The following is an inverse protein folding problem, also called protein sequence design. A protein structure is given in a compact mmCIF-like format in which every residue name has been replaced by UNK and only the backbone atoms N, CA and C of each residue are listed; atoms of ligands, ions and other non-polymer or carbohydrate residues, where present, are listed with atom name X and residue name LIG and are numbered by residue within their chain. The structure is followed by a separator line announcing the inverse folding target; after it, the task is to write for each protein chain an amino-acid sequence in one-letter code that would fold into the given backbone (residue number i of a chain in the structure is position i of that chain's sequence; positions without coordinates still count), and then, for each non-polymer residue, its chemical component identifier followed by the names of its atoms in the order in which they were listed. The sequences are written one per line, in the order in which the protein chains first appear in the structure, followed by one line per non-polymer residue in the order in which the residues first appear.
data_IF_405216193690
#
_entry.id   IF_405216193690
#
_cell.length_a   1.000
_cell.length_b   1.000
_cell.length_c   1.000
_cell.angle_alpha   90.00
_cell.angle_beta   90.00
_cell.angle_gamma   90.00
#
_symmetry.space_group_name_H-M   'P 1'
#
loop_
_entity.id
_entity.type
_entity.pdbx_description
1 polymer ?
#
# COMPACT_ATOMS: atom_id res chain seq x y z
N UNK A 1 0.29 -4.43 19.85
CA UNK A 1 0.11 -4.27 18.76
C UNK A 1 0.52 -2.93 17.78
N UNK A 2 0.99 -2.99 17.10
CA UNK A 2 1.19 -1.41 16.72
C UNK A 2 0.52 -1.24 15.41
N UNK A 3 -0.32 0.52 15.43
CA UNK A 3 -0.69 0.58 14.06
C UNK A 3 0.43 0.95 13.25
N UNK A 4 -0.49 1.20 12.26
CA UNK A 4 0.55 0.95 10.47
C UNK A 4 1.98 1.96 10.96
N UNK A 5 1.27 3.27 11.07
CA UNK A 5 2.56 3.83 10.86
C UNK A 5 3.75 4.15 12.13
N UNK A 6 3.36 3.69 13.31
CA UNK A 6 4.07 3.43 14.51
C UNK A 6 4.77 2.04 14.07
N UNK A 7 4.61 1.12 13.40
CA UNK A 7 5.35 -0.19 12.75
C UNK A 7 6.27 0.19 11.49
N UNK A 8 5.86 1.52 10.84
CA UNK A 8 6.56 2.04 9.71
C UNK A 8 7.63 2.42 10.11
N UNK A 9 8.02 3.44 11.49
CA UNK A 9 8.73 3.83 12.22
C UNK A 9 9.90 2.86 13.34
N UNK A 10 8.86 1.93 13.44
CA UNK A 10 10.20 1.59 14.87
C UNK A 10 10.65 0.04 13.81
N UNK A 11 10.09 -0.79 12.45
CA UNK A 11 10.41 -1.40 11.72
C UNK A 11 12.27 -1.60 11.47
N UNK A 12 12.80 -2.55 11.40
CA UNK A 12 13.98 -2.06 10.84
C UNK A 12 14.28 -2.65 9.62
N UNK A 13 13.12 -3.43 9.22
CA UNK A 13 13.04 -3.73 7.77
C UNK A 13 11.41 -3.94 7.52
N UNK A 14 11.03 -3.99 6.54
CA UNK A 14 9.35 -4.03 6.11
C UNK A 14 9.30 -4.66 4.97
N UNK A 15 8.22 -5.49 4.20
CA UNK A 15 7.37 -5.42 2.90
C UNK A 15 5.78 -5.38 3.36
N UNK A 16 5.20 -4.28 2.91
CA UNK A 16 3.74 -3.89 3.28
C UNK A 16 3.22 -3.73 1.82
N UNK A 17 1.98 -4.17 1.74
CA UNK A 17 1.14 -4.69 0.80
C UNK A 17 -0.32 -4.44 1.37
N UNK A 18 -0.96 -2.84 0.88
CA UNK A 18 -2.34 -3.12 0.91
C UNK A 18 -2.79 -3.57 -0.34
N UNK A 19 -3.92 -4.69 -0.28
CA UNK A 19 -4.74 -4.82 -1.25
C UNK A 19 -6.39 -4.04 -1.16
N UNK A 20 -6.78 -4.21 -2.20
CA UNK A 20 -8.28 -4.06 -2.61
C UNK A 20 -8.87 -3.90 -3.79
N UNK A 21 -10.16 -4.25 -3.20
CA UNK A 21 -10.96 -4.34 -4.53
C UNK A 21 -11.96 -3.38 -5.24
N UNK A 22 -11.88 -2.57 -6.19
CA UNK A 22 -12.51 -1.82 -6.41
C UNK A 22 -14.20 -1.81 -6.54
N UNK A 23 -14.67 -3.16 -6.89
CA UNK A 23 -15.84 -3.65 -6.66
C UNK A 23 -15.63 -4.09 -4.87
N UNK A 24 -15.62 -3.81 -3.60
CA UNK A 24 -15.94 -3.84 -2.59
C UNK A 24 -17.03 -2.58 -2.12
N UNK A 25 -17.94 -3.30 -2.19
CA UNK A 25 -19.47 -2.45 -1.77
C UNK A 25 -19.53 -2.21 0.16
N UNK A 26 -18.75 -2.88 0.51
CA UNK A 26 -18.34 -3.04 2.29
C UNK A 26 -17.71 -1.86 2.51
N UNK A 27 -16.38 -1.80 1.95
CA UNK A 27 -15.47 -0.97 2.79
C UNK A 27 -14.85 -0.45 1.19
N UNK A 28 -15.03 0.79 1.27
CA UNK A 28 -14.88 2.41 0.06
C UNK A 28 -13.15 1.85 -0.04
N UNK A 29 -12.78 1.68 -1.13
CA UNK A 29 -11.34 1.51 -1.65
C UNK A 29 -10.36 2.62 -0.69
N UNK A 30 -11.07 4.12 -1.31
CA UNK A 30 -10.07 5.08 -0.69
C UNK A 30 -9.70 5.16 0.97
N UNK A 31 -10.42 3.76 1.63
CA UNK A 31 -10.01 4.25 2.92
C UNK A 31 -8.07 3.05 2.58
N UNK A 32 -8.29 2.54 2.00
CA UNK A 32 -6.75 1.81 1.62
C UNK A 32 -5.81 2.78 0.60
N UNK A 33 -6.34 3.82 0.17
CA UNK A 33 -5.45 4.72 -0.78
C UNK A 33 -5.20 5.81 0.56
N UNK A 34 -5.76 6.11 1.65
CA UNK A 34 -5.44 6.77 2.66
C UNK A 34 -4.82 6.10 3.48
N UNK A 35 -4.67 4.94 3.58
CA UNK A 35 -3.77 4.21 4.86
C UNK A 35 -2.31 4.26 4.06
N UNK A 36 -2.14 3.88 2.75
CA UNK A 36 -1.19 3.93 2.18
C UNK A 36 -0.19 5.76 2.32
N UNK A 37 -1.47 6.70 1.76
CA UNK A 37 -0.62 7.77 1.81
C UNK A 37 -0.11 8.31 2.93
N UNK A 38 -0.92 7.87 4.30
CA UNK A 38 0.16 8.11 5.76
C UNK A 38 1.10 6.99 6.35
N UNK A 39 0.83 5.71 5.72
CA UNK A 39 2.03 4.74 5.28
C UNK A 39 3.52 5.38 4.83
N UNK A 40 2.91 5.74 3.81
CA UNK A 40 4.76 6.71 3.00
C UNK A 40 4.78 7.93 3.87
N UNK A 41 3.46 9.09 4.27
CA UNK A 41 3.99 10.05 5.10
C UNK A 41 5.17 9.62 6.10
N UNK A 42 4.52 8.39 6.88
CA UNK A 42 5.08 7.84 8.02
C UNK A 42 6.78 7.64 7.92
N UNK A 43 6.98 6.94 6.58
CA UNK A 43 8.02 6.15 6.21
C UNK A 43 9.08 7.68 5.86
N UNK A 44 8.68 8.70 5.09
CA UNK A 44 9.55 9.64 4.40
C UNK A 44 10.10 10.63 5.48
N UNK A 45 9.49 10.38 7.00
CA UNK A 45 9.39 11.26 7.87
C UNK A 45 8.79 12.67 8.08
N UNK A 46 7.63 13.16 7.32
CA UNK A 46 7.90 14.72 7.01
C UNK A 46 6.19 14.80 7.95
N UNK A 47 6.96 15.79 8.48
CA UNK A 47 6.41 16.08 9.77
C UNK A 47 5.13 17.17 9.33
N UNK A 48 4.31 16.60 9.77
CA UNK A 48 2.67 17.64 9.55
C UNK A 48 2.52 19.51 8.63
N UNK A 49 3.42 19.28 7.66
CA UNK A 49 3.79 20.58 7.30
C UNK A 49 2.58 20.28 5.98
N UNK A 50 1.12 20.78 5.63
CA UNK A 50 0.19 20.89 4.71
C UNK A 50 1.34 21.16 3.58
N UNK A 51 2.15 22.01 3.09
CA UNK A 51 2.85 21.95 2.55
C UNK A 51 3.25 20.91 1.52
N UNK A 52 3.64 19.75 1.91
CA UNK A 52 4.02 18.61 1.15
C UNK A 52 3.22 17.59 1.42
N UNK A 53 2.12 17.50 1.07
CA UNK A 53 0.71 16.92 1.06
C UNK A 53 0.51 16.93 -0.11
N UNK A 54 0.46 18.06 -1.12
CA UNK A 54 -0.41 18.03 -2.24
C UNK A 54 1.06 17.14 -3.36
N UNK A 55 2.13 18.06 -2.96
CA UNK A 55 2.99 17.18 -3.81
C UNK A 55 3.91 15.88 -3.60
N UNK A 56 3.45 14.74 -2.34
CA UNK A 56 3.81 13.48 -2.03
C UNK A 56 2.39 13.30 -2.93
N UNK A 57 1.76 13.78 -2.69
CA UNK A 57 0.12 13.01 -3.57
C UNK A 57 0.40 13.22 -5.11
N UNK A 58 1.03 14.32 -5.46
CA UNK A 58 1.30 14.06 -7.17
C UNK A 58 2.53 13.32 -7.58
N UNK A 59 3.63 13.21 -6.49
CA UNK A 59 4.53 11.91 -6.51
C UNK A 59 3.95 10.43 -6.15
N UNK A 60 2.78 10.33 -5.12
CA UNK A 60 2.31 9.17 -5.47
C UNK A 60 1.28 8.58 -6.72
N UNK A 61 0.26 9.70 -7.17
CA UNK A 61 -0.02 9.46 -8.22
C UNK A 61 0.57 8.95 -9.46
N UNK A 62 2.12 9.73 -9.63
CA UNK A 62 2.55 9.65 -10.95
C UNK A 62 3.63 8.41 -10.77
N UNK A 63 3.39 7.82 -9.99
CA UNK A 63 4.47 6.42 -9.93
C UNK A 63 3.11 5.35 -10.20
N UNK A 64 1.79 5.04 -10.13
CA UNK A 64 0.54 4.79 -10.59
C UNK A 64 1.11 3.75 -11.52
N UNK A 65 0.67 2.64 -11.25
CA UNK A 65 0.72 1.87 -12.70
C UNK A 65 -0.70 1.15 -13.25
N UNK A 66 -1.48 1.28 -14.04
CA UNK A 66 -2.86 0.88 -14.30
C UNK A 66 -2.27 -0.84 -14.81
N UNK A 67 -3.00 -1.48 -14.72
CA UNK A 67 -3.11 -3.35 -15.61
C UNK A 67 -4.06 -3.37 -16.17
N UNK A 68 -5.02 -2.88 -16.70
CA UNK A 68 -6.22 -3.15 -17.28
C UNK A 68 -7.17 -3.46 -16.32
N UNK A 69 -7.86 -4.61 -16.97
CA UNK A 69 -8.50 -5.61 -15.90
C UNK A 69 -8.24 -6.03 -14.78
N UNK A 70 -7.07 -5.78 -14.65
CA UNK A 70 -5.75 -6.45 -13.09
C UNK A 70 -5.74 -4.98 -11.88
N UNK A 71 -6.54 -4.29 -12.63
CA UNK A 71 -5.75 -3.19 -11.41
C UNK A 71 -5.00 -1.97 -11.50
N UNK A 72 -4.52 -1.70 -10.48
CA UNK A 72 -3.84 -0.63 -10.55
C UNK A 72 -2.98 -0.82 -9.26
N UNK A 73 -1.09 -0.91 -9.62
CA UNK A 73 -0.54 -0.87 -7.97
C UNK A 73 0.57 0.56 -8.14
N UNK A 74 0.43 0.76 -7.13
CA UNK A 74 1.59 1.73 -6.38
C UNK A 74 2.63 1.09 -5.68
N UNK A 75 3.76 1.76 -6.01
CA UNK A 75 5.05 0.84 -5.07
C UNK A 75 5.52 2.18 -4.53
N UNK A 76 5.80 2.46 -3.32
CA UNK A 76 6.75 3.42 -2.81
C UNK A 76 8.06 2.51 -2.47
N UNK A 77 9.12 2.89 -2.86
CA UNK A 77 10.37 2.32 -2.37
C UNK A 77 11.11 3.16 -0.98
N UNK A 78 11.41 2.47 -0.40
CA UNK A 78 11.65 3.30 1.06
C UNK A 78 13.49 2.44 1.31
N UNK A 79 13.98 3.26 2.66
CA UNK A 79 15.22 3.10 3.19
C UNK A 79 15.00 1.43 3.51
N UNK A 80 13.66 1.14 3.99
CA UNK A 80 13.50 0.04 4.95
C UNK A 80 13.12 -1.08 4.14
N UNK A 81 12.52 -0.96 2.85
CA UNK A 81 11.65 -1.65 2.25
C UNK A 81 10.66 -1.18 1.38
N UNK A 82 9.48 -1.88 0.61
CA UNK A 82 8.74 -1.89 0.05
C UNK A 82 7.43 -1.05 0.72
N UNK A 83 6.67 0.12 0.29
CA UNK A 83 4.92 0.22 0.74
C UNK A 83 4.48 0.20 -0.61
N UNK A 84 3.43 -1.01 -0.67
CA UNK A 84 2.78 -1.25 -2.06
C UNK A 84 1.02 -0.94 -2.01
N UNK A 85 0.52 -0.47 -2.46
CA UNK A 85 -1.11 -0.32 -2.93
C UNK A 85 -1.30 -0.72 -4.35
N UNK A 86 -2.20 -1.89 -4.22
CA UNK A 86 -3.19 -3.38 -5.20
C UNK A 86 -3.72 -2.48 -5.27
N UNK A 87 -4.77 -2.12 -6.16
CA UNK A 87 -6.07 -1.74 -6.40
C UNK A 87 -6.84 -3.03 -7.58
N UNK A 88 -7.35 -4.00 -7.23
CA UNK A 88 -7.64 -4.95 -7.87
C UNK A 88 -8.92 -4.51 -8.38
N UNK A 89 -9.39 -4.57 -9.69
CA UNK A 89 -10.84 -4.53 -10.57
C UNK A 89 -12.10 -4.90 -10.08
N UNK A 90 -11.35 -6.35 -9.28
CA UNK A 90 -12.53 -7.41 -9.06
C UNK A 90 -11.86 -7.98 -7.40
N UNK A 91 -12.99 -8.28 -6.78
CA UNK A 91 -12.49 -9.81 -5.79
C UNK A 91 -13.49 -9.23 -4.77
N UNK A 92 -14.53 -8.42 -4.05
CA UNK A 92 -15.29 -7.85 -3.24
C UNK A 92 -15.03 -7.40 -2.53
N UNK A 93 -15.42 -7.77 -0.90
CA UNK A 93 -14.68 -7.72 0.15
C UNK A 93 -13.93 -8.77 0.87
N UNK A 94 -14.29 -9.84 0.35
CA UNK A 94 -13.88 -11.59 1.04
C UNK A 94 -13.19 -12.54 -0.28
N UNK A 95 -14.02 -12.03 -1.14
CA UNK A 95 -13.33 -12.58 -2.56
C UNK A 95 -11.94 -12.80 -3.09
N UNK A 96 -11.33 -11.50 -2.66
CA UNK A 96 -10.07 -11.06 -3.03
C UNK A 96 -8.80 -12.01 -2.10
N UNK A 97 -9.47 -12.38 -1.18
CA UNK A 97 -8.28 -13.58 -0.41
C UNK A 97 -8.30 -14.54 -1.27
N UNK A 98 -9.22 -15.60 -1.58
CA UNK A 98 -8.52 -15.93 -2.53
C UNK A 98 -7.88 -15.96 -4.12
N UNK A 99 -8.09 -14.60 -4.51
CA UNK A 99 -6.71 -14.66 -5.68
C UNK A 99 -5.47 -14.51 -5.33
N UNK A 100 -4.48 -14.72 -6.85
CA UNK A 100 -3.43 -15.01 -6.49
C UNK A 100 -2.56 -13.82 -6.44
N UNK A 101 -3.29 -12.50 -6.15
CA UNK A 101 -2.58 -11.43 -5.68
C UNK A 101 -2.34 -11.68 -4.18
N UNK A 102 -3.34 -12.18 -3.61
CA UNK A 102 -3.21 -11.85 -2.02
C UNK A 102 -2.02 -13.31 -1.37
N UNK A 103 -1.56 -14.41 -2.59
CA UNK A 103 -0.75 -14.78 -2.15
C UNK A 103 0.59 -14.35 -2.41
N UNK A 104 0.69 -13.76 -3.72
CA UNK A 104 2.02 -12.99 -3.72
C UNK A 104 2.49 -11.91 -3.16
N UNK A 105 1.50 -11.15 -2.44
CA UNK A 105 1.51 -10.60 -1.74
C UNK A 105 2.29 -11.20 -0.48
N UNK A 106 1.71 -11.98 0.13
CA UNK A 106 2.11 -12.87 1.45
C UNK A 106 3.50 -13.25 0.76
N UNK A 107 3.97 -13.83 -0.41
CA UNK A 107 5.41 -14.42 -0.89
C UNK A 107 6.09 -13.44 -1.00
N UNK A 108 5.93 -12.03 -0.81
CA UNK A 108 6.76 -10.92 -0.95
C UNK A 108 7.10 -10.59 0.92
N UNK A 109 6.18 -10.68 1.46
CA UNK A 109 6.00 -10.64 2.76
C UNK A 109 7.35 -11.62 3.01
N UNK A 110 7.18 -12.31 3.20
CA UNK A 110 7.90 -13.44 3.73
C UNK A 110 9.30 -13.66 3.05
N UNK A 111 9.40 -13.19 1.55
CA UNK A 111 11.05 -13.11 0.89
C UNK A 111 11.60 -12.07 1.58
N UNK A 112 11.10 -10.33 1.83
CA UNK A 112 12.01 -9.67 2.47
C UNK A 112 12.49 -9.68 3.53
N UNK A 113 11.85 -10.57 4.40
CA UNK A 113 12.28 -11.03 5.59
C UNK A 113 13.99 -12.41 5.79
N UNK A 114 14.42 -12.40 4.50
CA UNK A 114 15.39 -13.42 3.69
C UNK A 114 16.13 -12.77 3.58
N UNK A 115 16.52 -11.38 3.11
CA UNK A 115 17.07 -10.61 2.73
C UNK A 115 17.52 -9.98 4.18
#
# INVERSE_FOLDING_TARGET
MFRLGEFVKAAERYDITLLHAEDDTDIPMEHSIKLYREAVQAAEGVKDSAENDGELLSRISSVEKGRGAGGSITVWPTSKGNIRLEILKYGVHDKIMAYPATGLAISRAFASAQQ
#
